data_IF_645872670762
#
_entry.id   IF_645872670762
#
_cell.length_a   1.000
_cell.length_b   1.000
_cell.length_c   1.000
_cell.angle_alpha   90.00
_cell.angle_beta   90.00
_cell.angle_gamma   90.00
#
_symmetry.space_group_name_H-M   'P 1'
#
loop_
_entity.id
_entity.type
_entity.pdbx_description
1 polymer ?
#
# COMPACT_ATOMS: atom_id res chain seq x y z
N UNK A 1 -12.09 -15.35 39.49
CA UNK A 1 -13.01 -13.98 38.69
C UNK A 1 -11.39 -13.45 38.90
N UNK A 2 -10.72 -12.94 37.14
CA UNK A 2 -10.11 -13.00 37.14
C UNK A 2 -9.72 -11.97 36.22
N UNK A 3 -9.14 -10.41 36.24
CA UNK A 3 -9.32 -8.92 35.69
C UNK A 3 -8.33 -9.22 34.52
N UNK A 4 -8.51 -9.75 33.37
CA UNK A 4 -7.87 -9.99 32.13
C UNK A 4 -8.45 -9.71 30.85
N UNK A 5 -9.15 -7.99 30.89
CA UNK A 5 -9.73 -7.88 29.42
C UNK A 5 -9.86 -6.57 29.55
N UNK A 6 -8.83 -5.50 29.46
CA UNK A 6 -8.77 -4.28 29.51
C UNK A 6 -8.10 -3.47 28.20
N UNK A 7 -7.66 -4.87 27.23
CA UNK A 7 -7.14 -4.10 26.28
C UNK A 7 -7.07 -5.08 24.75
N UNK A 8 -8.20 -4.46 24.29
CA UNK A 8 -8.22 -5.49 22.75
C UNK A 8 -7.06 -5.31 21.86
N UNK A 9 -5.96 -5.50 22.60
CA UNK A 9 -4.61 -5.42 21.38
C UNK A 9 -3.96 -6.89 21.70
N UNK A 10 -4.77 -7.71 20.76
CA UNK A 10 -4.53 -9.03 19.98
C UNK A 10 -3.71 -8.76 19.12
N UNK A 11 -2.52 -8.61 19.52
CA UNK A 11 -1.15 -8.88 18.39
C UNK A 11 -1.17 -10.41 17.80
N UNK A 12 -1.93 -10.11 16.79
CA UNK A 12 -1.66 -10.82 15.72
C UNK A 12 -0.54 -11.28 15.59
N UNK A 13 0.09 -12.59 15.59
CA UNK A 13 1.11 -13.55 15.27
C UNK A 13 0.80 -12.85 14.10
N UNK A 14 2.34 -12.40 13.54
CA UNK A 14 2.45 -11.95 12.01
C UNK A 14 3.01 -13.10 11.41
N UNK A 15 2.51 -13.75 11.06
CA UNK A 15 2.78 -15.34 9.89
C UNK A 15 3.93 -14.98 9.45
N UNK A 16 4.50 -15.88 9.30
CA UNK A 16 6.08 -16.87 8.44
C UNK A 16 6.26 -16.19 7.42
N UNK A 17 4.78 -15.75 6.16
CA UNK A 17 4.27 -15.37 4.72
C UNK A 17 5.38 -14.22 4.47
N UNK A 18 5.71 -13.55 5.40
CA UNK A 18 6.82 -12.13 4.96
C UNK A 18 7.46 -12.22 4.09
N UNK A 19 8.83 -13.34 4.31
CA UNK A 19 9.78 -13.68 3.47
C UNK A 19 9.71 -13.43 1.89
N UNK A 20 8.86 -14.61 1.38
CA UNK A 20 8.51 -15.42 -0.04
C UNK A 20 7.29 -13.65 -0.29
N UNK A 21 6.44 -13.45 0.75
CA UNK A 21 5.55 -11.73 -0.20
C UNK A 21 6.56 -11.09 -0.14
N UNK A 22 7.51 -10.53 0.70
CA UNK A 22 8.68 -9.39 0.52
C UNK A 22 9.23 -9.18 -0.78
N UNK A 23 10.08 -11.00 -0.94
CA UNK A 23 10.93 -10.79 -2.28
C UNK A 23 10.19 -11.12 -3.46
N UNK A 24 8.82 -11.25 -3.68
CA UNK A 24 7.96 -11.04 -4.51
C UNK A 24 7.22 -9.81 -4.80
N UNK A 25 7.11 -9.17 -3.84
CA UNK A 25 7.50 -7.77 -4.08
C UNK A 25 8.12 -6.76 -4.44
N UNK A 26 9.67 -7.06 -3.86
CA UNK A 26 10.75 -7.29 -4.27
C UNK A 26 11.18 -7.11 -5.81
N UNK A 27 11.12 -8.35 -6.17
CA UNK A 27 11.12 -8.44 -7.96
C UNK A 27 10.36 -7.66 -8.44
N UNK A 28 8.63 -8.05 -8.12
CA UNK A 28 7.73 -7.01 -8.76
C UNK A 28 7.98 -5.69 -8.94
N UNK A 29 8.79 -5.01 -7.84
CA UNK A 29 8.97 -3.33 -8.27
C UNK A 29 10.56 -3.27 -8.99
N UNK A 30 11.03 -4.27 -9.12
CA UNK A 30 12.12 -4.28 -10.12
C UNK A 30 12.00 -4.19 -11.35
N UNK A 31 10.81 -5.28 -11.85
CA UNK A 31 9.87 -4.88 -13.20
C UNK A 31 9.55 -3.12 -13.29
N UNK A 32 9.26 -2.51 -12.62
CA UNK A 32 8.60 -1.32 -12.36
C UNK A 32 9.67 -0.08 -12.12
N UNK A 33 11.38 -0.17 -12.04
CA UNK A 33 12.04 0.65 -11.59
C UNK A 33 12.61 1.12 -12.81
N UNK A 34 12.80 2.51 -13.26
CA UNK A 34 13.29 2.63 -14.69
C UNK A 34 14.97 2.91 -13.71
N UNK A 35 15.58 2.25 -13.08
CA UNK A 35 16.89 2.35 -12.89
C UNK A 35 17.19 0.74 -13.07
N UNK A 36 16.22 -0.17 -13.24
CA UNK A 36 16.98 -1.48 -13.11
C UNK A 36 17.49 -1.44 -14.67
N UNK A 37 18.44 -2.46 -14.60
CA UNK A 37 19.00 -2.98 -15.74
C UNK A 37 18.03 -3.72 -16.81
N UNK A 38 18.15 -4.00 -17.41
CA UNK A 38 17.21 -4.76 -18.51
C UNK A 38 17.77 -6.14 -18.40
N UNK A 39 18.84 -6.46 -18.16
CA UNK A 39 19.20 -8.36 -17.11
C UNK A 39 18.78 -8.35 -15.93
N UNK A 40 18.99 -6.95 -15.20
CA UNK A 40 17.97 -7.70 -13.92
C UNK A 40 16.47 -7.66 -14.16
N UNK A 41 15.78 -6.56 -14.97
CA UNK A 41 14.52 -7.17 -14.94
C UNK A 41 13.82 -8.38 -15.86
N UNK A 42 15.03 -8.72 -16.46
CA UNK A 42 14.80 -10.39 -17.24
C UNK A 42 14.96 -11.33 -15.78
N UNK A 43 16.03 -11.21 -15.06
CA UNK A 43 15.97 -12.33 -14.20
C UNK A 43 14.90 -11.86 -12.76
N UNK A 44 14.54 -10.88 -12.63
CA UNK A 44 13.34 -10.70 -11.83
C UNK A 44 11.89 -11.10 -12.48
N UNK A 45 11.87 -11.08 -14.16
CA UNK A 45 10.44 -11.97 -14.46
C UNK A 45 10.92 -13.36 -14.46
N UNK A 46 11.88 -13.91 -14.88
CA UNK A 46 12.18 -14.88 -14.69
C UNK A 46 11.97 -16.00 -13.42
N UNK A 47 12.41 -15.17 -12.68
CA UNK A 47 12.80 -15.39 -11.08
C UNK A 47 10.57 -15.50 -10.48
N UNK A 48 9.85 -14.68 -10.53
CA UNK A 48 8.50 -14.44 -10.90
C UNK A 48 7.71 -15.60 -11.36
N UNK A 49 8.50 -15.70 -12.76
CA UNK A 49 7.24 -16.55 -13.64
C UNK A 49 7.88 -18.15 -12.84
N UNK A 50 9.34 -18.54 -12.56
CA UNK A 50 9.39 -19.75 -11.27
C UNK A 50 8.91 -19.77 -10.19
N UNK A 51 8.08 -19.11 -9.71
CA UNK A 51 6.94 -19.16 -8.67
C UNK A 51 5.83 -18.93 -8.46
N UNK A 52 5.42 -19.29 -10.24
CA UNK A 52 4.32 -19.19 -10.16
C UNK A 52 3.32 -17.68 -10.01
N UNK A 53 4.37 -16.97 -10.10
CA UNK A 53 4.08 -15.33 -9.74
C UNK A 53 3.59 -14.32 -10.86
N UNK A 54 2.47 -13.38 -11.34
CA UNK A 54 2.24 -12.72 -12.47
C UNK A 54 3.38 -11.70 -12.29
N UNK A 55 4.48 -11.77 -13.58
CA UNK A 55 5.34 -11.11 -13.81
C UNK A 55 4.71 -9.40 -14.23
N UNK A 56 3.38 -9.79 -14.77
CA UNK A 56 2.75 -8.36 -15.31
C UNK A 56 2.72 -7.13 -14.91
N UNK A 57 3.41 -6.43 -15.49
CA UNK A 57 3.54 -4.48 -15.28
C UNK A 57 2.54 -4.21 -16.72
N UNK A 58 0.75 -3.48 -14.97
CA UNK A 58 0.04 -2.91 -16.00
C UNK A 58 0.44 -1.90 -17.10
N UNK A 59 0.08 -1.93 -18.43
CA UNK A 59 0.24 -1.13 -19.69
C UNK A 59 0.17 0.22 -19.21
N UNK A 60 -0.83 0.93 -18.30
CA UNK A 60 -0.90 2.26 -18.07
C UNK A 60 0.31 2.25 -17.37
N UNK A 61 0.79 1.48 -16.35
CA UNK A 61 2.17 2.16 -15.36
C UNK A 61 3.34 2.41 -16.34
N UNK A 62 3.03 1.43 -17.45
CA UNK A 62 4.53 1.75 -18.75
C UNK A 62 4.33 3.00 -18.87
N UNK A 63 3.05 3.62 -19.68
CA UNK A 63 2.69 4.34 -20.31
C UNK A 63 3.03 5.61 -19.46
N UNK A 64 2.28 5.79 -18.01
CA UNK A 64 2.74 6.75 -17.13
C UNK A 64 4.28 7.41 -17.23
N UNK A 65 4.90 5.57 -17.15
CA UNK A 65 6.13 6.13 -16.77
C UNK A 65 6.77 7.01 -18.09
N UNK A 66 6.68 6.56 -19.17
CA UNK A 66 7.23 6.64 -20.62
C UNK A 66 6.92 8.46 -20.36
N UNK A 67 5.90 8.64 -20.02
CA UNK A 67 5.35 10.35 -19.87
C UNK A 67 5.75 11.21 -18.52
N UNK A 68 6.58 10.43 -18.08
CA UNK A 68 7.08 11.03 -16.67
C UNK A 68 5.96 11.17 -15.53
N UNK A 69 5.12 10.56 -15.99
CA UNK A 69 3.63 10.59 -14.82
C UNK A 69 3.91 9.77 -13.80
N UNK A 70 4.49 10.38 -12.67
CA UNK A 70 4.55 10.05 -11.11
C UNK A 70 3.16 9.79 -10.89
N UNK A 71 2.81 8.49 -9.85
CA UNK A 71 2.11 8.55 -8.37
C UNK A 71 2.85 9.49 -7.61
N UNK A 72 1.41 10.07 -6.38
CA UNK A 72 1.94 10.88 -5.67
C UNK A 72 2.78 9.50 -4.83
N UNK A 73 3.72 10.30 -4.86
CA UNK A 73 4.88 9.43 -3.41
C UNK A 73 4.13 8.71 -1.99
N UNK A 74 4.44 7.39 -2.07
CA UNK A 74 3.39 7.11 -1.05
C UNK A 74 3.26 7.84 0.95
N UNK A 75 4.48 8.90 0.89
CA UNK A 75 4.19 9.84 2.07
C UNK A 75 3.29 10.77 1.96
N UNK A 76 2.94 11.56 0.75
CA UNK A 76 2.05 12.44 0.19
C UNK A 76 0.72 11.98 0.50
N UNK A 77 0.57 10.58 -0.07
CA UNK A 77 -0.89 9.80 -0.16
C UNK A 77 -1.38 9.52 1.54
N UNK A 78 -0.47 9.31 2.10
CA UNK A 78 -0.35 9.17 3.72
C UNK A 78 -1.26 10.78 3.95
N UNK A 79 -0.43 11.42 3.71
CA UNK A 79 -0.81 12.86 4.68
C UNK A 79 -2.42 13.59 3.64
N UNK A 80 -2.14 12.78 2.23
CA UNK A 80 -3.62 13.21 1.83
C UNK A 80 -5.12 12.34 2.50
N UNK A 81 -4.42 11.04 2.42
CA UNK A 81 -5.64 10.33 3.17
C UNK A 81 -6.13 11.28 4.74
N UNK A 82 -4.98 11.46 5.47
CA UNK A 82 -5.15 11.92 6.68
C UNK A 82 -5.80 13.31 6.77
N UNK A 83 -5.56 14.07 5.64
CA UNK A 83 -6.12 15.10 5.67
C UNK A 83 -7.58 15.26 5.09
N UNK A 84 -8.08 14.07 4.25
CA UNK A 84 -9.03 13.75 4.11
C UNK A 84 -10.32 13.14 4.66
N UNK A 85 -9.70 12.34 6.00
CA UNK A 85 -10.09 11.58 6.99
C UNK A 85 -10.22 12.47 7.81
N UNK A 86 -9.72 13.81 8.19
CA UNK A 86 -9.75 15.00 9.16
C UNK A 86 -11.07 16.17 8.70
N UNK A 87 -10.73 16.25 6.83
CA UNK A 87 -12.01 16.60 6.53
C UNK A 87 -13.07 16.01 6.96
N UNK A 88 -13.47 14.68 6.76
CA UNK A 88 -14.99 14.11 7.22
C UNK A 88 -15.10 14.32 8.11
N UNK A 89 -14.09 14.09 9.54
CA UNK A 89 -14.17 14.27 10.91
C UNK A 89 -14.94 15.53 11.54
N UNK A 90 -14.33 16.43 11.12
CA UNK A 90 -15.01 18.12 11.12
C UNK A 90 -16.33 18.12 10.39
N UNK A 91 -16.53 17.25 9.33
CA UNK A 91 -18.27 17.60 8.86
C UNK A 91 -19.10 16.96 9.55
N UNK A 92 -18.98 15.69 10.69
CA UNK A 92 -19.37 15.33 10.97
C UNK A 92 -20.05 16.04 12.34
N UNK A 93 -19.12 16.46 13.16
CA UNK A 93 -18.62 17.19 14.47
C UNK A 93 -19.62 18.47 14.48
N UNK A 94 -19.86 19.12 12.90
CA UNK A 94 -20.64 20.09 12.82
C UNK A 94 -21.94 19.93 12.81
N UNK A 95 -22.53 18.43 12.33
CA UNK A 95 -23.77 18.83 12.44
C UNK A 95 -23.93 18.29 13.81
N UNK A 96 -23.59 16.85 14.38
CA UNK A 96 -24.71 17.00 15.59
C UNK A 96 -24.29 18.49 16.77
N UNK A 97 -23.60 19.71 16.63
CA UNK A 97 -24.38 20.59 17.06
C UNK A 97 -25.40 21.36 16.89
N UNK A 98 -26.09 21.33 15.97
CA UNK A 98 -27.15 21.95 15.46
C UNK A 98 -28.06 21.16 15.37
N UNK A 99 -28.25 19.89 16.29
CA UNK A 99 -29.88 19.00 17.00
C UNK A 99 -30.45 19.21 18.36
N UNK A 100 -28.90 20.28 18.73
CA UNK A 100 -29.43 19.57 20.90
C UNK A 100 -30.26 21.57 20.97
N UNK A 101 -31.29 22.03 19.90
CA UNK A 101 -31.99 23.35 20.28
C UNK A 101 -33.07 23.43 19.27
N UNK A 102 -33.76 21.85 20.13
CA UNK A 102 -35.32 21.83 20.52
C UNK A 102 -35.79 21.51 21.45
#
# INVERSE_FOLDING_TARGET
MTLASALGLRRSPRNHRSHAANRNAGLKSALTNPNSTHAGRAQAKHELHMRGQSAHVPLMAKVKRALGMHQTPRHQRKVNNARARARRQAGTTRKTHRRRHY
#
